data_IF_106270649448
#
_entry.id   IF_106270649448
#
_cell.length_a   1.000
_cell.length_b   1.000
_cell.length_c   1.000
_cell.angle_alpha   90.00
_cell.angle_beta   90.00
_cell.angle_gamma   90.00
#
_symmetry.space_group_name_H-M   'P 1'
#
loop_
_entity.id
_entity.type
_entity.pdbx_description
1 polymer ?
#
# COMPACT_ATOMS: atom_id res chain seq x y z
N UNK A 1 1.66 -13.31 20.86
CA UNK A 1 1.75 -11.86 20.70
C UNK A 1 1.88 -11.05 20.20
N UNK A 2 1.33 -10.72 19.09
CA UNK A 2 2.02 -9.44 18.00
C UNK A 2 1.83 -8.39 18.17
N UNK A 3 3.44 -7.79 18.39
CA UNK A 3 4.14 -6.39 18.92
C UNK A 3 3.03 -5.63 17.32
N UNK A 4 2.50 -4.97 17.58
CA UNK A 4 1.90 -3.85 16.94
C UNK A 4 2.48 -2.58 16.56
N UNK A 5 3.98 -2.79 17.42
CA UNK A 5 4.58 -1.37 17.79
C UNK A 5 6.24 -1.49 16.64
N UNK A 6 5.70 -0.30 16.17
CA UNK A 6 7.22 -0.24 15.14
C UNK A 6 8.68 0.02 15.95
N UNK A 7 9.23 -0.45 16.49
CA UNK A 7 10.32 -0.53 17.22
C UNK A 7 11.36 -0.17 16.26
N UNK A 8 12.30 0.81 16.31
CA UNK A 8 13.37 1.41 15.73
C UNK A 8 14.40 0.43 15.19
N UNK A 9 15.06 -0.05 15.97
CA UNK A 9 16.02 -1.15 15.90
C UNK A 9 15.15 -2.56 14.93
N UNK A 10 14.52 -2.75 14.40
CA UNK A 10 13.49 -3.40 13.60
C UNK A 10 14.04 -2.96 12.15
N UNK A 11 14.45 -1.56 11.91
CA UNK A 11 14.90 -0.69 10.79
C UNK A 11 16.01 -0.73 10.69
N UNK A 12 16.96 -1.13 11.27
CA UNK A 12 18.23 -1.28 10.86
C UNK A 12 18.67 -1.94 9.85
N UNK A 13 18.47 -3.31 8.95
CA UNK A 13 18.20 -3.99 8.15
C UNK A 13 17.87 -3.43 6.90
N UNK A 14 17.44 -2.26 6.83
CA UNK A 14 16.34 -2.26 5.95
C UNK A 14 16.96 -0.29 5.55
N UNK A 15 18.32 -0.18 6.41
CA UNK A 15 18.75 0.93 6.20
C UNK A 15 19.73 0.96 4.49
N UNK A 16 20.35 -0.25 4.55
CA UNK A 16 21.18 -0.43 3.15
C UNK A 16 20.55 -0.84 1.79
N UNK A 17 19.56 -1.20 2.17
CA UNK A 17 18.68 -1.23 0.92
C UNK A 17 17.83 0.16 0.47
N UNK A 18 17.59 0.84 1.73
CA UNK A 18 17.12 2.18 1.24
C UNK A 18 18.06 2.85 0.91
N UNK A 19 19.42 3.38 1.04
CA UNK A 19 20.22 3.95 0.43
C UNK A 19 20.74 3.28 -0.64
N UNK A 20 20.68 1.74 -1.09
CA UNK A 20 20.60 1.77 -2.11
C UNK A 20 19.51 1.90 -3.50
N UNK A 21 18.64 1.98 -3.08
CA UNK A 21 17.07 2.55 -3.68
C UNK A 21 17.13 4.41 -3.85
N UNK A 22 17.92 4.62 -3.29
CA UNK A 22 18.33 6.07 -3.17
C UNK A 22 19.21 6.43 -3.87
N UNK A 23 20.39 5.69 -4.16
CA UNK A 23 21.26 6.06 -5.43
C UNK A 23 20.64 5.63 -6.58
N UNK A 24 19.46 4.78 -7.06
CA UNK A 24 19.30 4.69 -8.43
C UNK A 24 17.85 5.40 -8.41
N UNK A 25 17.88 6.62 -7.34
CA UNK A 25 16.44 7.16 -7.66
C UNK A 25 15.02 6.78 -6.77
N UNK A 26 14.82 6.21 -6.46
CA UNK A 26 14.12 5.33 -5.79
C UNK A 26 13.79 5.17 -4.47
N UNK A 27 12.74 6.56 -4.31
CA UNK A 27 12.59 6.99 -2.23
C UNK A 27 11.88 5.75 -1.43
N UNK A 28 11.58 5.04 -1.97
CA UNK A 28 11.00 3.69 -1.68
C UNK A 28 11.49 2.43 -2.06
N UNK A 29 11.98 1.35 -1.07
CA UNK A 29 12.14 0.11 -1.82
C UNK A 29 11.14 -1.18 -1.62
N UNK A 30 10.71 -1.98 -1.82
CA UNK A 30 9.52 -3.28 -1.71
C UNK A 30 10.49 -4.31 -1.15
N UNK A 31 9.99 -5.19 0.25
CA UNK A 31 10.85 -6.16 0.51
C UNK A 31 9.75 -7.18 0.22
N UNK A 32 10.59 -8.33 -0.37
CA UNK A 32 9.93 -9.63 0.19
C UNK A 32 10.11 -10.70 1.01
N UNK A 33 9.43 -11.53 0.85
CA UNK A 33 9.37 -12.46 1.71
C UNK A 33 11.11 -12.81 2.19
N UNK A 34 11.35 -13.65 3.82
CA UNK A 34 12.51 -14.46 3.63
C UNK A 34 13.10 -15.52 3.26
N UNK A 35 11.60 -15.99 2.95
CA UNK A 35 11.44 -17.37 2.74
C UNK A 35 11.96 -18.02 1.65
N UNK A 36 11.37 -17.96 0.46
CA UNK A 36 11.14 -17.96 -1.09
C UNK A 36 11.78 -16.69 -2.17
N UNK A 37 12.02 -15.54 -1.67
CA UNK A 37 12.48 -13.68 -1.70
C UNK A 37 11.54 -13.89 -3.33
N UNK A 38 10.32 -14.01 -3.16
CA UNK A 38 9.50 -14.11 -4.10
C UNK A 38 8.24 -13.49 -4.39
N UNK A 39 7.37 -13.12 -2.50
CA UNK A 39 6.16 -12.61 -2.11
C UNK A 39 6.15 -11.34 -2.14
N UNK A 40 5.66 -10.22 -2.25
CA UNK A 40 6.06 -8.82 -1.77
C UNK A 40 5.40 -8.72 0.05
N UNK A 41 6.09 -8.48 0.73
CA UNK A 41 5.70 -8.15 2.12
C UNK A 41 5.19 -6.47 1.99
N UNK A 42 6.37 -5.68 2.43
CA UNK A 42 6.00 -4.29 2.31
C UNK A 42 6.94 -3.35 1.69
N UNK A 43 6.62 -2.10 1.74
CA UNK A 43 7.21 -1.04 1.04
C UNK A 43 8.07 -0.46 2.22
N UNK A 44 9.04 -0.21 2.86
CA UNK A 44 9.48 0.79 3.66
C UNK A 44 8.99 0.29 5.05
N UNK A 45 7.48 1.02 5.47
CA UNK A 45 7.27 0.83 7.17
C UNK A 45 5.52 0.90 6.16
N UNK A 46 5.31 0.82 4.96
CA UNK A 46 3.71 1.18 4.58
C UNK A 46 3.05 -0.59 3.93
N UNK A 47 2.49 -0.70 4.18
CA UNK A 47 1.72 -1.75 3.63
C UNK A 47 1.52 -1.37 2.08
N UNK A 48 1.07 -2.44 0.67
CA UNK A 48 1.27 -2.24 -0.17
C UNK A 48 -0.42 -2.61 -0.42
N UNK A 49 -0.95 -1.69 -1.20
CA UNK A 49 -2.16 -2.32 -2.25
C UNK A 49 -2.05 -2.04 -3.68
N UNK A 50 -2.53 -3.35 -4.51
CA UNK A 50 -2.96 -3.50 -5.79
C UNK A 50 -4.07 -3.13 -6.73
N UNK A 51 -4.51 -2.83 -7.70
CA UNK A 51 -5.39 -2.30 -8.22
C UNK A 51 -5.37 -2.85 -9.62
N UNK A 52 -6.34 -4.12 -9.75
CA UNK A 52 -6.29 -4.67 -11.30
C UNK A 52 -7.35 -4.57 -11.90
N UNK A 53 -7.51 -4.03 -12.97
CA UNK A 53 -8.59 -3.63 -13.82
C UNK A 53 -9.34 -1.85 -13.41
N UNK A 54 -10.30 -1.87 -14.28
CA UNK A 54 -10.78 -0.13 -13.40
C UNK A 54 -12.18 -0.30 -13.30
N UNK A 55 -12.59 0.95 -12.60
CA UNK A 55 -14.24 1.34 -12.08
C UNK A 55 -15.01 0.36 -11.41
N UNK A 56 -16.09 -0.27 -11.58
CA UNK A 56 -16.77 -1.19 -10.72
C UNK A 56 -16.40 -2.25 -10.62
N UNK A 57 -15.15 -3.18 -11.53
CA UNK A 57 -14.80 -4.25 -11.75
C UNK A 57 -13.34 -4.33 -11.20
N UNK A 58 -12.95 -3.39 -10.72
CA UNK A 58 -11.54 -3.13 -9.66
C UNK A 58 -11.26 -4.39 -8.70
N UNK A 59 -10.49 -4.74 -8.77
CA UNK A 59 -10.27 -5.56 -7.59
C UNK A 59 -9.04 -4.65 -7.35
N UNK A 60 -8.98 -4.73 -5.43
CA UNK A 60 -7.97 -4.12 -4.72
C UNK A 60 -7.60 -5.46 -4.29
N UNK A 61 -5.67 -5.70 -4.25
CA UNK A 61 -5.55 -6.68 -3.73
C UNK A 61 -4.18 -6.20 -2.68
N UNK A 62 -4.19 -6.85 -1.74
CA UNK A 62 -3.15 -6.30 -0.89
C UNK A 62 -2.29 -7.82 -0.26
N UNK A 63 -0.84 -7.78 0.32
CA UNK A 63 -0.45 -8.73 0.91
C UNK A 63 -1.22 -9.88 1.85
N UNK A 64 -1.59 -11.08 1.96
CA UNK A 64 -1.64 -11.51 3.33
C UNK A 64 -0.73 -11.34 4.31
N UNK A 65 -1.82 -11.31 5.82
CA UNK A 65 -0.64 -11.18 6.83
C UNK A 65 -0.03 -12.55 7.41
N UNK A 66 1.31 -12.47 6.92
CA UNK A 66 2.03 -13.49 7.60
C UNK A 66 2.86 -13.83 8.80
N UNK A 67 2.23 -12.62 9.40
CA UNK A 67 3.55 -12.41 10.65
C UNK A 67 4.65 -11.52 10.73
N UNK A 68 5.19 -11.59 9.19
CA UNK A 68 6.08 -10.64 9.08
C UNK A 68 5.89 -9.09 8.70
N UNK A 69 4.20 -9.12 8.20
CA UNK A 69 3.76 -7.79 7.69
C UNK A 69 3.04 -7.33 8.82
N UNK A 70 3.40 -5.94 8.93
CA UNK A 70 2.08 -5.01 10.19
C UNK A 70 0.84 -5.53 9.58
N UNK A 71 -0.12 -5.87 10.96
CA UNK A 71 -1.19 -5.67 10.82
C UNK A 71 -1.43 -4.13 10.56
N UNK A 72 -1.95 -3.20 9.48
CA UNK A 72 -1.89 -1.57 9.56
C UNK A 72 -3.36 -1.26 9.99
N UNK A 73 -3.67 -0.56 10.73
CA UNK A 73 -4.76 0.17 11.12
C UNK A 73 -5.64 0.41 9.80
N UNK A 74 -4.38 1.44 8.97
CA UNK A 74 -4.56 2.67 7.52
C UNK A 74 -5.11 1.40 6.95
N UNK A 75 -4.39 0.12 6.91
CA UNK A 75 -4.64 -1.07 5.31
C UNK A 75 -6.13 -1.34 6.14
N UNK A 76 -6.71 -1.72 7.53
CA UNK A 76 -7.60 -2.19 7.84
C UNK A 76 -8.89 -0.83 7.08
N UNK A 77 -8.82 -0.24 7.80
CA UNK A 77 -9.79 1.07 7.13
C UNK A 77 -9.72 0.77 5.72
N UNK A 78 -8.55 0.76 5.40
CA UNK A 78 -8.91 0.89 3.01
C UNK A 78 -9.06 -0.38 2.62
N UNK A 79 -9.52 -1.29 3.40
CA UNK A 79 -10.00 -2.94 3.43
C UNK A 79 -11.59 -2.31 3.12
N UNK A 80 -11.96 -1.97 4.15
CA UNK A 80 -13.24 -1.44 3.96
C UNK A 80 -14.47 -0.38 3.22
N UNK A 81 -13.47 0.83 3.21
CA UNK A 81 -13.66 1.72 2.03
C UNK A 81 -13.58 1.19 0.49
N UNK A 82 -12.94 0.55 0.53
CA UNK A 82 -11.99 -0.31 -1.02
C UNK A 82 -13.74 -0.68 -1.03
N UNK A 83 -14.53 -1.76 -0.32
CA UNK A 83 -15.61 -2.23 0.02
C UNK A 83 -16.90 -1.48 -0.60
N UNK A 84 -16.95 -0.51 -0.28
CA UNK A 84 -17.58 0.66 0.19
C UNK A 84 -17.81 1.43 -1.52
N UNK A 85 -17.14 1.57 -1.93
CA UNK A 85 -16.94 2.11 -2.96
C UNK A 85 -17.01 1.28 -4.26
N UNK A 86 -17.31 -0.04 -4.01
CA UNK A 86 -17.62 -0.83 -4.98
C UNK A 86 -16.57 -1.92 -5.54
N UNK A 87 -15.64 -1.84 -5.18
CA UNK A 87 -14.02 -2.97 -5.55
C UNK A 87 -14.57 -4.04 -5.02
N UNK A 88 -13.73 -4.78 -5.13
CA UNK A 88 -13.77 -6.66 -4.69
C UNK A 88 -12.41 -6.42 -4.47
N UNK A 89 -12.80 -6.87 -2.74
CA UNK A 89 -10.97 -6.80 -2.29
C UNK A 89 -10.84 -8.29 -1.94
N UNK A 90 -9.17 -8.35 -2.06
CA UNK A 90 -9.07 -9.91 -1.94
C UNK A 90 -7.49 -9.22 -0.91
N UNK A 91 -7.79 -10.17 -0.20
CA UNK A 91 -5.80 -10.72 0.72
C UNK A 91 -5.52 -11.62 -0.04
N UNK A 92 -4.41 -11.79 -0.74
CA UNK A 92 -3.80 -12.80 -0.97
C UNK A 92 -2.51 -12.59 -1.66
N UNK A 93 -1.19 -13.63 -1.21
CA UNK A 93 0.29 -13.51 -1.91
C UNK A 93 0.20 -12.62 -2.99
N UNK A 94 1.08 -12.15 -3.71
CA UNK A 94 1.39 -11.74 -4.73
C UNK A 94 2.97 -11.28 -5.03
N UNK A 95 3.56 -11.93 -6.26
CA UNK A 95 4.41 -11.89 -6.20
C UNK A 95 5.50 -10.70 -7.25
N UNK A 96 6.71 -10.67 -6.63
CA UNK A 96 7.36 -9.30 -7.76
C UNK A 96 7.17 -9.65 -9.19
N UNK A 97 7.32 -11.17 -9.70
CA UNK A 97 7.15 -10.78 -10.97
C UNK A 97 6.00 -10.88 -11.17
N UNK A 98 4.68 -11.25 -10.38
CA UNK A 98 3.33 -10.58 -10.95
C UNK A 98 3.16 -9.69 -11.08
N UNK A 99 3.78 -8.50 -10.02
CA UNK A 99 3.61 -7.05 -10.45
C UNK A 99 4.67 -6.65 -11.33
N UNK A 100 5.71 -7.12 -11.79
CA UNK A 100 6.05 -6.25 -12.80
C UNK A 100 5.67 -6.64 -14.00
N UNK A 101 5.01 -8.30 -14.78
CA UNK A 101 4.33 -8.19 -15.82
C UNK A 101 2.90 -7.29 -15.43
N UNK A 102 2.45 -7.99 -14.50
CA UNK A 102 1.05 -7.01 -14.62
C UNK A 102 1.22 -5.07 -14.62
N UNK A 103 2.09 -4.38 -13.95
CA UNK A 103 2.10 -3.30 -14.65
C UNK A 103 2.63 -3.19 -16.01
N UNK A 104 3.51 -3.99 -16.51
CA UNK A 104 3.96 -3.87 -18.05
C UNK A 104 2.94 -3.93 -18.90
N UNK A 105 1.99 -4.95 -18.71
CA UNK A 105 0.94 -5.15 -19.66
C UNK A 105 -0.53 -4.73 -19.10
N UNK A 106 -0.62 -3.86 -18.27
CA UNK A 106 -1.70 -3.01 -17.68
C UNK A 106 -2.52 -3.76 -17.53
N UNK A 107 -2.47 -4.94 -16.43
CA UNK A 107 -3.46 -5.22 -15.39
C UNK A 107 -3.71 -4.89 -14.02
N UNK A 108 -2.22 -4.86 -13.73
CA UNK A 108 -2.45 -3.68 -12.81
C UNK A 108 -2.38 -2.37 -13.28
N UNK A 109 -3.22 -1.53 -12.96
CA UNK A 109 -3.63 -0.17 -13.33
C UNK A 109 -2.93 0.85 -12.13
N UNK A 110 -3.17 0.24 -10.92
CA UNK A 110 -2.32 1.50 -9.69
C UNK A 110 -1.75 0.63 -8.70
N UNK A 111 -0.91 1.38 -7.93
CA UNK A 111 -0.29 0.86 -6.87
C UNK A 111 0.04 1.64 -6.10
N UNK A 112 -0.54 1.31 -5.10
CA UNK A 112 -0.19 2.15 -3.33
C UNK A 112 0.47 1.50 -2.56
N UNK A 113 0.82 2.90 -1.71
CA UNK A 113 1.37 2.22 -0.25
C UNK A 113 0.50 2.87 1.23
N UNK A 114 0.56 2.12 2.00
CA UNK A 114 -0.60 3.02 3.28
C UNK A 114 0.32 2.81 4.96
N UNK A 115 -0.16 4.20 4.97
CA UNK A 115 0.75 3.83 6.63
C UNK A 115 0.23 5.46 7.25
N UNK A 116 0.20 5.63 8.63
CA UNK A 116 -0.20 6.55 9.97
C UNK A 116 0.51 7.63 8.95
N UNK A 117 1.25 7.80 8.79
CA UNK A 117 2.11 9.27 8.04
C UNK A 117 1.90 9.21 6.92
N UNK A 118 1.99 8.41 6.14
CA UNK A 118 1.70 8.65 4.56
C UNK A 118 0.33 8.88 4.15
N UNK A 119 -0.59 8.46 4.78
CA UNK A 119 -1.88 8.34 4.38
C UNK A 119 -2.01 6.89 3.32
N UNK A 120 -1.79 7.51 2.03
CA UNK A 120 -1.87 6.61 1.00
C UNK A 120 -0.67 7.58 0.11
N UNK A 121 0.30 6.68 -0.17
CA UNK A 121 1.09 7.18 -1.08
C UNK A 121 1.00 6.87 -2.80
N UNK A 122 0.69 6.94 -3.44
CA UNK A 122 0.78 5.89 -5.12
C UNK A 122 1.90 5.77 -5.56
N UNK A 123 2.37 4.98 -6.00
CA UNK A 123 3.43 4.22 -6.65
C UNK A 123 3.72 3.89 -8.38
N UNK A 124 3.93 5.89 -8.56
CA UNK A 124 3.93 5.44 -10.30
C UNK A 124 4.99 4.85 -11.11
N UNK A 125 5.32 4.11 -10.61
CA UNK A 125 6.71 3.17 -11.37
C UNK A 125 7.30 2.12 -10.22
N UNK A 126 7.69 0.77 -11.03
CA UNK A 126 8.87 0.27 -10.05
C UNK A 126 10.43 -0.13 -10.82
N UNK A 127 11.43 -0.25 -10.32
CA UNK A 127 12.31 -0.26 -10.67
C UNK A 127 13.07 -1.72 -10.18
N UNK A 128 14.19 -2.33 -10.87
CA UNK A 128 14.62 -3.70 -10.94
C UNK A 128 15.33 -3.84 -11.74
N UNK A 129 16.32 -5.04 -10.90
CA UNK A 129 17.49 -5.18 -11.92
C UNK A 129 17.96 -5.26 -13.57
N UNK A 130 16.44 -5.74 -14.18
CA UNK A 130 16.39 -5.85 -15.68
C UNK A 130 15.73 -4.30 -16.27
N UNK A 131 15.40 -3.29 -15.62
CA UNK A 131 14.80 -2.73 -16.00
C UNK A 131 13.80 -1.20 -15.26
N UNK A 132 12.80 -0.94 -15.74
CA UNK A 132 11.76 -0.01 -15.10
C UNK A 132 10.35 -0.07 -15.76
N UNK A 133 9.66 -0.31 -15.05
CA UNK A 133 8.20 -0.49 -14.94
C UNK A 133 7.60 0.64 -14.66
N UNK A 134 6.72 1.40 -15.32
CA UNK A 134 5.76 2.67 -15.50
C UNK A 134 4.49 1.76 -15.17
N UNK A 135 3.54 2.83 -13.81
CA UNK A 135 2.35 2.58 -13.64
C UNK A 135 1.45 3.73 -14.01
N UNK A 136 0.02 3.67 -14.15
CA UNK A 136 -0.43 4.78 -14.15
C UNK A 136 0.01 6.33 -14.21
N UNK A 137 1.04 5.99 -15.59
CA UNK A 137 1.76 7.03 -16.47
C UNK A 137 2.66 7.84 -15.57
N UNK A 138 2.82 7.09 -14.24
CA UNK A 138 3.16 8.22 -12.90
C UNK A 138 2.80 8.70 -11.77
N UNK A 139 1.24 8.82 -12.47
CA UNK A 139 0.34 9.66 -11.86
C UNK A 139 -0.43 8.91 -10.66
N UNK A 140 -1.29 9.21 -9.53
CA UNK A 140 -2.37 8.55 -9.06
C UNK A 140 -3.78 8.43 -9.88
N UNK A 141 -3.91 6.86 -9.66
CA UNK A 141 -4.74 6.19 -10.45
C UNK A 141 -6.31 6.52 -9.35
N UNK A 142 -7.60 6.79 -10.03
CA UNK A 142 -8.59 6.93 -9.50
C UNK A 142 -9.30 6.36 -8.40
N UNK A 143 -9.05 5.02 -7.99
CA UNK A 143 -9.22 4.14 -7.10
C UNK A 143 -8.26 4.84 -5.99
N UNK A 144 -7.23 5.22 -5.80
CA UNK A 144 -5.79 5.74 -4.97
C UNK A 144 -6.49 7.07 -4.60
N UNK A 145 -6.62 7.48 -5.59
CA UNK A 145 -7.48 9.19 -5.01
C UNK A 145 -8.44 8.61 -4.47
N UNK A 146 -9.46 8.22 -5.00
CA UNK A 146 -11.06 8.14 -4.25
C UNK A 146 -10.69 7.32 -2.69
N UNK A 147 -9.80 6.84 -2.47
CA UNK A 147 -9.31 5.96 -1.24
C UNK A 147 -8.94 7.36 -0.40
N UNK A 148 -7.97 8.12 -0.87
CA UNK A 148 -7.55 8.67 -0.43
C UNK A 148 -8.65 10.04 0.34
N UNK A 149 -8.87 10.01 -0.59
CA UNK A 149 -10.31 11.23 -0.50
C UNK A 149 -10.74 11.15 0.70
N UNK A 150 -11.50 9.82 0.71
CA UNK A 150 -12.50 9.51 1.62
C UNK A 150 -11.94 9.40 2.87
N UNK A 151 -10.94 8.61 3.42
CA UNK A 151 -10.15 8.52 4.07
C UNK A 151 -9.66 9.92 5.03
N UNK A 152 -9.55 10.54 4.30
CA UNK A 152 -8.66 11.82 4.57
C UNK A 152 -9.68 12.83 4.90
N UNK A 153 -10.92 12.64 4.44
CA UNK A 153 -11.93 13.57 4.95
C UNK A 153 -12.79 12.91 5.74
N UNK A 154 -12.45 11.67 6.13
CA UNK A 154 -13.22 11.33 7.58
C UNK A 154 -12.51 11.79 8.89
N UNK A 155 -10.93 11.81 8.52
CA UNK A 155 -9.87 12.05 9.63
C UNK A 155 -10.57 13.15 9.92
N UNK A 156 -10.58 14.20 8.65
CA UNK A 156 -10.64 16.00 8.90
C UNK A 156 -12.23 16.24 9.21
N UNK A 157 -12.75 15.41 9.30
CA UNK A 157 -14.34 15.89 9.56
C UNK A 157 -15.69 16.38 8.58
N UNK A 158 -14.68 16.22 6.59
CA UNK A 158 -15.13 16.42 6.01
C UNK A 158 -16.41 15.64 5.20
N UNK A 159 -15.76 14.55 5.44
CA UNK A 159 -17.32 13.05 5.10
C UNK A 159 -17.56 12.46 6.43
N UNK A 160 -18.81 12.07 6.65
CA UNK A 160 -19.50 11.53 7.28
C UNK A 160 -18.66 10.57 8.38
N UNK A 161 -18.39 10.45 9.04
CA UNK A 161 -17.53 8.87 10.08
C UNK A 161 -18.74 7.91 10.35
N UNK A 162 -18.93 6.97 9.23
CA UNK A 162 -19.99 5.77 9.50
C UNK A 162 -19.77 4.56 10.25
N UNK A 163 -18.35 4.86 10.95
CA UNK A 163 -17.54 3.61 11.01
C UNK A 163 -17.14 4.12 12.85
N UNK A 164 -17.49 5.20 13.18
CA UNK A 164 -16.84 5.44 14.76
C UNK A 164 -15.71 5.87 14.96
N UNK A 165 -14.48 5.72 13.43
CA UNK A 165 -13.24 5.93 13.89
C UNK A 165 -12.47 7.47 14.63
N UNK A 166 -13.79 7.75 14.36
CA UNK A 166 -13.17 9.26 15.29
C UNK A 166 -13.77 9.17 16.52
N UNK A 167 -12.84 10.05 17.52
CA UNK A 167 -13.50 10.58 18.77
C UNK A 167 -13.35 12.17 18.90
N UNK A 168 -14.19 12.90 19.12
CA UNK A 168 -14.20 14.08 19.70
C UNK A 168 -13.81 14.60 20.82
N UNK A 169 -12.58 14.83 21.02
CA UNK A 169 -11.78 15.61 22.04
C UNK A 169 -12.17 17.03 22.33
N UNK A 170 -13.37 16.87 23.51
CA UNK A 170 -13.70 18.64 23.97
C UNK A 170 -12.68 18.57 25.00
N UNK A 171 -12.31 19.90 24.60
CA UNK A 171 -11.51 20.35 25.75
C UNK A 171 -12.35 20.79 27.44
N UNK A 172 -12.00 19.87 28.12
CA UNK A 172 -12.43 19.91 29.42
C UNK A 172 -12.43 21.76 30.07
#
# INVERSE_FOLDING_TARGET
MLFRSKCGGNYAASLRPQAQGAAHGCPQVAYLDAEDRRWIDEMGSNNLFFVFGSGDQAEVVTPTLTGSILAGVTRDSLLVLAKEIGCQVVERRISGEEWLAGAADGTITEVFGCGTAAVITPIGGVQHADGQVRICDGQPGPITGKLRDLLTGIQQGRVADTHSWMRTIVPG
#
